data_IF_292598104314
#
_entry.id   IF_292598104314
#
_cell.length_a   1.000
_cell.length_b   1.000
_cell.length_c   1.000
_cell.angle_alpha   90.00
_cell.angle_beta   90.00
_cell.angle_gamma   90.00
#
_symmetry.space_group_name_H-M   'P 1'
#
loop_
_entity.id
_entity.type
_entity.pdbx_description
1 polymer ?
#
# COMPACT_ATOMS: atom_id res chain seq x y z
N UNK A 1 -7.27 12.66 -22.76
CA UNK A 1 -7.58 12.24 -21.48
C UNK A 1 -6.41 11.69 -20.36
N UNK A 2 -6.81 12.03 -19.26
CA UNK A 2 -6.30 11.42 -18.27
C UNK A 2 -5.87 9.86 -18.15
N UNK A 3 -4.31 9.62 -18.34
CA UNK A 3 -4.01 7.97 -18.35
C UNK A 3 -4.36 7.56 -17.33
N UNK A 4 -4.98 6.47 -17.13
CA UNK A 4 -5.33 5.55 -16.03
C UNK A 4 -4.29 4.12 -16.51
N UNK A 5 -3.48 3.95 -15.74
CA UNK A 5 -2.38 2.94 -15.89
C UNK A 5 -2.30 2.41 -14.31
N UNK A 6 -2.26 0.65 -14.45
CA UNK A 6 -2.14 -0.04 -13.44
C UNK A 6 -0.74 -0.75 -13.92
N UNK A 7 0.46 -0.72 -12.54
CA UNK A 7 1.74 -1.46 -12.97
C UNK A 7 1.81 -2.57 -11.79
N UNK A 8 1.96 -3.82 -12.44
CA UNK A 8 2.09 -4.93 -11.48
C UNK A 8 4.05 -4.90 -11.43
N UNK A 9 3.99 -4.80 -9.70
CA UNK A 9 5.58 -4.36 -9.06
C UNK A 9 5.48 -6.29 -8.11
N UNK A 10 4.36 -6.83 -8.07
CA UNK A 10 4.52 -8.55 -7.88
C UNK A 10 2.82 -8.84 -7.67
N UNK A 11 3.30 -10.31 -8.56
CA UNK A 11 2.01 -10.99 -8.67
C UNK A 11 2.46 -12.77 -7.91
N UNK A 12 3.33 -12.80 -7.10
CA UNK A 12 3.42 -13.64 -6.33
C UNK A 12 2.71 -13.97 -5.39
N UNK A 13 2.82 -15.54 -4.30
CA UNK A 13 1.44 -15.85 -3.89
C UNK A 13 2.44 -16.61 -2.75
N UNK A 14 1.73 -16.24 -1.41
CA UNK A 14 2.35 -17.26 -0.12
C UNK A 14 3.92 -16.80 -0.05
N UNK A 15 5.07 -17.55 -0.69
CA UNK A 15 6.63 -17.58 -0.78
C UNK A 15 7.03 -16.59 -1.66
N UNK A 16 7.88 -15.83 -1.47
CA UNK A 16 8.82 -14.77 -2.28
C UNK A 16 9.47 -15.67 -3.43
N UNK A 17 9.65 -15.50 -4.43
CA UNK A 17 10.52 -15.88 -5.29
C UNK A 17 11.90 -15.24 -6.25
N UNK A 18 12.67 -15.94 -6.57
CA UNK A 18 13.82 -15.16 -7.14
C UNK A 18 13.06 -14.27 -8.73
N UNK A 19 12.37 -14.97 -9.09
CA UNK A 19 11.88 -14.05 -10.70
C UNK A 19 10.20 -13.75 -10.14
N UNK A 20 9.56 -14.06 -9.05
CA UNK A 20 8.41 -13.17 -8.70
C UNK A 20 8.21 -12.37 -7.62
N UNK A 21 8.08 -11.31 -7.33
CA UNK A 21 7.89 -10.61 -6.18
C UNK A 21 6.64 -10.63 -5.62
N UNK A 22 6.18 -10.78 -4.27
CA UNK A 22 4.73 -10.89 -3.70
C UNK A 22 3.76 -10.07 -4.14
N UNK A 23 2.66 -10.07 -3.91
CA UNK A 23 1.64 -9.00 -4.42
C UNK A 23 1.75 -7.88 -4.21
N UNK A 24 1.75 -7.03 -5.07
CA UNK A 24 1.50 -5.50 -4.85
C UNK A 24 1.34 -4.75 -6.75
N UNK A 25 0.09 -3.96 -6.76
CA UNK A 25 0.11 -3.29 -8.20
C UNK A 25 -0.28 -1.64 -7.41
N UNK A 26 0.62 -1.24 -8.51
CA UNK A 26 0.29 0.65 -8.33
C UNK A 26 -0.70 0.96 -9.35
N UNK A 27 -1.43 1.92 -8.92
CA UNK A 27 -2.69 2.67 -9.79
C UNK A 27 -1.68 4.00 -10.35
N UNK A 28 -1.00 4.12 -11.65
CA UNK A 28 -0.88 5.44 -11.98
C UNK A 28 -1.90 6.27 -12.19
N UNK A 29 -2.90 7.25 -11.85
CA UNK A 29 -4.19 8.32 -12.37
C UNK A 29 -4.01 9.84 -11.78
N UNK A 30 -3.70 10.19 -13.17
CA UNK A 30 -3.39 11.84 -12.90
C UNK A 30 -1.71 11.98 -12.56
N UNK A 31 -1.96 12.71 -10.98
CA UNK A 31 -0.48 13.42 -10.83
C UNK A 31 -0.48 12.31 -9.40
N UNK A 32 -1.30 11.03 -8.95
CA UNK A 32 -1.24 10.65 -8.34
C UNK A 32 -0.56 8.89 -8.30
N UNK A 33 -0.35 8.30 -7.25
CA UNK A 33 -0.27 7.01 -7.22
C UNK A 33 -0.88 6.57 -5.88
N UNK A 34 -2.02 4.70 -6.48
CA UNK A 34 -2.65 4.38 -5.41
C UNK A 34 -1.80 2.98 -5.68
N UNK A 35 -1.88 2.63 -4.03
CA UNK A 35 -0.74 1.16 -3.82
C UNK A 35 -2.03 -0.16 -3.56
N UNK A 36 -2.25 -1.28 -4.53
CA UNK A 36 -2.58 -2.37 -3.84
C UNK A 36 -1.76 -3.31 -3.29
N UNK A 37 -2.04 -3.93 -2.47
CA UNK A 37 -0.61 -4.62 -1.32
C UNK A 37 0.28 -4.03 -1.50
N UNK A 38 1.15 -4.21 -0.38
CA UNK A 38 2.64 -4.00 -0.41
C UNK A 38 3.35 -5.28 0.06
N UNK A 39 3.70 -6.15 -0.90
CA UNK A 39 4.31 -7.46 -0.48
C UNK A 39 5.85 -6.94 -0.33
N UNK A 40 6.54 -8.10 0.25
CA UNK A 40 8.12 -7.68 -0.13
C UNK A 40 8.72 -7.64 -1.32
N UNK A 41 9.84 -6.61 -1.07
CA UNK A 41 10.26 -5.98 -2.24
C UNK A 41 10.01 -4.74 -2.80
N UNK A 42 8.55 -4.41 -2.45
CA UNK A 42 7.76 -3.49 -3.22
C UNK A 42 8.49 -1.77 -3.46
N UNK A 43 9.37 -1.62 -2.86
CA UNK A 43 10.10 -0.17 -2.61
C UNK A 43 10.75 -0.50 -3.62
N UNK A 44 11.73 -1.65 -3.85
CA UNK A 44 12.69 -2.14 -4.77
C UNK A 44 12.23 -1.84 -6.68
N UNK A 45 10.60 -2.23 -6.33
CA UNK A 45 10.13 -2.17 -7.69
C UNK A 45 9.39 -1.50 -8.26
N UNK A 46 9.07 -0.27 -7.23
CA UNK A 46 8.65 0.91 -7.21
C UNK A 46 10.00 2.01 -7.81
N UNK A 47 11.45 1.81 -7.60
CA UNK A 47 12.28 2.17 -8.24
C UNK A 47 12.76 1.96 -9.56
N UNK A 48 12.67 0.23 -9.95
CA UNK A 48 13.12 -0.26 -10.96
C UNK A 48 12.14 0.26 -11.80
N UNK A 49 10.60 0.64 -11.69
CA UNK A 49 9.47 0.92 -12.48
C UNK A 49 9.33 2.56 -12.86
N UNK A 50 10.71 3.54 -11.81
CA UNK A 50 10.95 4.68 -11.71
C UNK A 50 9.17 5.23 -11.63
N UNK A 51 8.92 4.50 -10.39
CA UNK A 51 7.34 5.25 -9.75
C UNK A 51 7.79 5.71 -8.49
N UNK A 52 7.52 7.46 -8.78
CA UNK A 52 7.97 8.45 -7.61
C UNK A 52 7.36 8.36 -6.18
N UNK A 53 7.81 8.00 -5.49
CA UNK A 53 7.20 7.97 -3.89
C UNK A 53 6.76 9.05 -3.67
N UNK A 54 7.03 10.67 -4.21
CA UNK A 54 6.42 11.25 -3.81
C UNK A 54 5.07 11.28 -4.58
N UNK A 55 4.65 10.43 -5.59
CA UNK A 55 3.36 10.77 -5.93
C UNK A 55 2.45 9.67 -4.91
N UNK A 56 2.72 8.61 -4.21
CA UNK A 56 1.96 7.61 -3.50
C UNK A 56 1.54 8.33 -2.63
N UNK A 57 -0.16 8.53 -2.08
CA UNK A 57 -0.98 9.10 -1.00
C UNK A 57 -2.19 8.42 -0.50
N UNK A 58 -1.57 6.73 -1.25
CA UNK A 58 -2.79 6.00 -0.65
C UNK A 58 -2.19 4.18 -0.84
N UNK A 59 -2.68 3.54 0.40
CA UNK A 59 -1.86 2.51 -0.12
C UNK A 59 -3.36 1.54 0.58
N UNK A 60 -3.63 0.31 -0.05
CA UNK A 60 -4.74 -0.19 0.13
C UNK A 60 -4.27 -2.30 0.53
N UNK A 61 -4.25 -2.34 1.79
CA UNK A 61 -3.71 -3.59 2.05
C UNK A 61 -5.25 -4.94 1.86
N UNK A 62 -4.90 -5.30 1.11
CA UNK A 62 -6.65 -6.24 0.89
C UNK A 62 -6.53 -7.09 2.42
N UNK A 63 -5.61 -8.01 2.25
CA UNK A 63 -5.22 -8.88 4.16
C UNK A 63 -4.47 -8.35 4.89
N UNK A 64 -4.09 -9.35 5.70
CA UNK A 64 -2.74 -9.47 6.82
C UNK A 64 -2.08 -10.56 6.24
N UNK A 65 -2.15 -11.51 5.40
CA UNK A 65 -1.27 -12.41 4.25
C UNK A 65 0.33 -11.43 4.60
N UNK A 66 1.12 -11.97 4.81
CA UNK A 66 2.47 -11.39 4.92
C UNK A 66 2.92 -11.28 3.37
N UNK A 67 2.38 -11.93 2.43
CA UNK A 67 3.11 -11.71 1.06
C UNK A 67 2.09 -10.35 0.70
N UNK A 68 1.08 -9.76 1.24
CA UNK A 68 0.62 -8.60 0.78
C UNK A 68 1.00 -7.06 1.71
N UNK A 69 1.65 -7.25 3.01
CA UNK A 69 1.90 -6.36 3.80
C UNK A 69 3.57 -6.08 4.23
N UNK A 70 4.09 -7.02 3.98
CA UNK A 70 5.73 -7.26 5.06
C UNK A 70 6.52 -5.90 4.27
N UNK A 71 6.23 -5.67 2.81
CA UNK A 71 6.97 -4.69 2.18
C UNK A 71 6.44 -3.22 3.09
N UNK A 72 5.79 -3.04 3.74
CA UNK A 72 4.90 -1.85 4.04
C UNK A 72 5.58 -1.13 5.18
N UNK A 73 6.28 -1.62 5.94
CA UNK A 73 7.35 -1.23 7.18
C UNK A 73 8.37 -0.48 6.26
N UNK A 74 8.95 -1.35 5.16
CA UNK A 74 10.27 -1.08 4.54
C UNK A 74 10.01 0.09 3.30
N UNK A 75 8.25 -0.31 3.14
CA UNK A 75 8.37 1.23 1.77
C UNK A 75 8.30 2.38 2.71
N UNK A 76 7.35 2.77 3.73
CA UNK A 76 7.29 3.71 4.64
C UNK A 76 8.13 4.48 5.14
N UNK A 77 9.52 3.62 5.56
CA UNK A 77 10.46 3.92 6.01
C UNK A 77 11.53 4.71 4.73
N UNK A 78 11.70 3.95 3.76
CA UNK A 78 12.34 4.25 2.21
C UNK A 78 11.40 5.78 2.18
N UNK A 79 10.47 5.88 2.17
CA UNK A 79 9.62 7.07 1.64
C UNK A 79 10.27 8.07 2.47
N UNK A 80 10.48 8.37 3.82
CA UNK A 80 11.15 9.26 4.54
C UNK A 80 12.46 9.16 3.76
N UNK A 81 13.01 8.78 3.70
CA UNK A 81 14.53 8.82 3.03
C UNK A 81 14.61 9.64 1.91
N UNK A 82 13.19 9.40 0.74
CA UNK A 82 13.36 10.00 -0.70
C UNK A 82 12.53 11.73 -0.10
N UNK A 83 12.38 11.85 0.70
CA UNK A 83 11.68 13.09 1.13
C UNK A 83 9.93 13.24 0.58
N UNK A 84 9.34 12.20 0.73
CA UNK A 84 8.08 12.29 0.64
C UNK A 84 7.26 13.42 1.80
N UNK A 85 6.89 14.30 1.16
CA UNK A 85 6.51 14.82 1.87
C UNK A 85 4.10 15.11 2.28
N UNK A 86 3.58 15.17 3.03
CA UNK A 86 2.43 16.02 3.03
C UNK A 86 2.00 14.41 3.69
N UNK A 87 1.38 13.73 3.10
CA UNK A 87 0.11 12.52 3.42
C UNK A 87 0.01 11.31 3.00
N UNK A 88 0.42 9.89 3.75
CA UNK A 88 0.07 8.94 3.14
C UNK A 88 -1.14 8.23 4.16
N UNK A 89 -2.13 7.83 3.36
CA UNK A 89 -2.83 6.62 4.12
C UNK A 89 -3.25 5.58 3.61
N UNK A 90 -2.79 4.61 4.73
CA UNK A 90 -3.01 3.61 4.32
C UNK A 90 -4.05 2.75 5.06
N UNK A 91 -5.07 2.30 4.47
CA UNK A 91 -6.45 0.99 4.21
C UNK A 91 -6.08 -0.20 4.15
N UNK A 92 -6.59 -0.45 6.02
CA UNK A 92 -6.32 -1.60 6.08
C UNK A 92 -7.28 -2.71 6.88
N UNK A 93 -7.03 -3.96 7.43
CA UNK A 93 -8.23 -4.16 8.37
C UNK A 93 -7.84 -3.77 9.56
N UNK A 94 -8.79 -3.52 10.33
CA UNK A 94 -8.57 -3.06 11.69
C UNK A 94 -7.63 -3.77 12.83
N UNK A 95 -7.62 -5.10 12.84
CA UNK A 95 -6.85 -5.92 13.27
C UNK A 95 -5.38 -5.77 13.01
N UNK A 96 -4.78 -5.24 12.13
CA UNK A 96 -3.15 -5.32 11.55
C UNK A 96 -2.99 -3.49 12.26
N UNK A 97 -3.74 -2.98 12.51
CA UNK A 97 -3.63 -1.54 12.73
C UNK A 97 -2.80 -1.14 13.75
N UNK A 98 -2.96 -1.75 14.89
CA UNK A 98 -2.24 -1.67 15.90
C UNK A 98 -0.67 -1.70 15.98
N UNK A 99 -0.50 -3.14 15.38
CA UNK A 99 1.00 -3.56 14.93
C UNK A 99 1.81 -2.66 14.18
N UNK A 100 1.11 -2.77 13.31
CA UNK A 100 1.72 -1.66 11.88
C UNK A 100 2.18 0.02 12.40
N UNK A 101 1.30 0.02 12.94
CA UNK A 101 1.37 1.82 14.07
C UNK A 101 2.57 1.75 15.14
N UNK A 102 2.54 0.64 15.67
CA UNK A 102 3.67 0.61 16.86
C UNK A 102 4.57 0.20 16.10
N UNK A 103 4.89 -0.85 15.15
CA UNK A 103 6.13 -0.49 14.04
C UNK A 103 7.08 0.66 13.57
N UNK A 104 6.03 1.46 12.53
CA UNK A 104 5.87 2.26 12.53
C UNK A 104 6.54 3.63 13.26
N UNK A 105 5.92 3.44 14.56
CA UNK A 105 6.46 4.46 15.66
C UNK A 105 8.03 4.11 16.13
N UNK A 106 8.06 2.93 16.25
CA UNK A 106 9.56 2.52 16.87
C UNK A 106 10.38 2.45 15.36
N UNK A 107 10.39 2.45 14.33
CA UNK A 107 11.53 2.03 13.37
C UNK A 107 11.25 3.69 12.32
N UNK A 108 10.31 4.57 12.48
CA UNK A 108 10.14 5.48 11.69
C UNK A 108 9.39 6.66 12.24
N UNK A 109 10.64 6.79 13.82
CA UNK A 109 10.28 8.39 14.91
C UNK A 109 9.75 9.62 14.38
N UNK A 110 10.43 9.50 12.88
CA UNK A 110 10.40 11.16 12.46
C UNK A 110 10.64 11.17 10.66
N UNK A 111 9.05 10.90 10.35
CA UNK A 111 9.17 11.00 8.90
C UNK A 111 8.52 12.35 8.69
N UNK A 112 8.90 13.06 7.55
CA UNK A 112 8.91 14.46 6.80
C UNK A 112 6.98 14.54 6.58
N UNK A 113 6.83 13.11 6.28
CA UNK A 113 5.12 13.32 5.90
C UNK A 113 4.21 12.51 7.04
N UNK A 114 3.02 12.96 6.95
CA UNK A 114 1.94 11.76 7.97
C UNK A 114 1.50 11.02 7.53
N UNK A 115 1.53 9.85 8.06
CA UNK A 115 0.84 8.43 7.96
C UNK A 115 0.08 8.44 8.80
N UNK A 116 -1.23 8.32 7.88
CA UNK A 116 -2.65 8.09 8.83
C UNK A 116 -3.35 6.51 8.13
N UNK A 117 -3.40 5.84 9.47
CA UNK A 117 -4.20 4.43 9.79
C UNK A 117 -5.60 4.78 9.10
N UNK A 118 -6.38 3.87 8.30
CA UNK A 118 -7.71 4.09 7.84
C UNK A 118 -8.15 2.41 7.63
N UNK A 119 -9.08 2.34 9.01
CA UNK A 119 -9.16 0.97 9.29
C UNK A 119 -10.21 0.48 8.03
N UNK A 120 -10.33 -0.31 7.76
CA UNK A 120 -11.69 -1.27 6.44
C UNK A 120 -12.54 -1.92 7.08
N UNK A 121 -13.60 -1.83 6.96
CA UNK A 121 -14.79 -2.33 7.73
C UNK A 121 -14.35 -4.32 6.51
N UNK A 122 -14.59 -5.43 7.48
CA UNK A 122 -15.01 -6.54 6.98
C UNK A 122 -16.22 -6.88 6.14
N UNK A 123 -17.17 -5.75 5.63
CA UNK A 123 -18.39 -5.96 5.72
C UNK A 123 -18.25 -5.08 3.83
N UNK A 124 -17.45 -4.32 3.70
CA UNK A 124 -16.54 -3.95 2.70
C UNK A 124 -17.45 -2.32 2.48
N UNK A 125 -17.53 -2.08 1.58
CA UNK A 125 -18.27 -0.34 0.84
C UNK A 125 -16.95 0.12 0.36
N UNK A 126 -17.48 1.39 0.24
CA UNK A 126 -16.70 2.48 -0.67
C UNK A 126 -15.61 3.44 0.86
N UNK A 127 -14.29 2.78 0.48
CA UNK A 127 -12.97 2.85 1.12
C UNK A 127 -12.27 4.03 1.00
N UNK A 128 -12.69 4.89 -0.44
CA UNK A 128 -11.66 6.04 -1.07
C UNK A 128 -12.95 6.56 -1.68
N UNK A 129 -12.87 7.84 -1.65
CA UNK A 129 -13.73 8.74 -2.79
C UNK A 129 -13.75 10.05 -2.58
N UNK A 130 -12.56 10.46 -4.38
CA UNK A 130 -13.06 11.76 -4.55
C UNK A 130 -13.52 12.22 -5.89
N UNK A 131 -13.22 13.12 -6.33
CA UNK A 131 -13.86 14.07 -7.70
C UNK A 131 -13.59 12.62 -8.90
N UNK A 132 -12.87 12.25 -9.07
CA UNK A 132 -12.16 11.57 -10.14
C UNK A 132 -12.20 9.72 -9.97
N UNK A 133 -12.34 9.18 -8.66
CA UNK A 133 -12.20 7.70 -8.41
C UNK A 133 -12.94 7.20 -7.21
N UNK A 134 -13.27 6.33 -7.46
CA UNK A 134 -14.30 5.45 -6.45
C UNK A 134 -13.50 3.98 -6.04
N UNK A 135 -13.33 4.31 -4.86
CA UNK A 135 -12.38 2.77 -3.86
C UNK A 135 -13.14 2.20 -3.25
N UNK A 136 -14.02 0.83 -3.52
CA UNK A 136 -15.08 0.32 -3.29
C UNK A 136 -14.47 -1.20 -3.14
N UNK A 137 -13.80 -1.57 -1.64
CA UNK A 137 -14.24 -3.06 -0.99
C UNK A 137 -15.08 -3.45 -0.71
N UNK A 138 -14.82 -5.54 -1.04
CA UNK A 138 -16.41 -6.37 -0.60
C UNK A 138 -15.37 -7.50 -0.32
N UNK A 139 -16.19 -8.08 0.81
CA UNK A 139 -15.29 -8.88 1.31
C UNK A 139 -15.36 -10.69 0.28
N UNK A 140 -14.19 -11.77 0.30
CA UNK A 140 -13.80 -12.49 -0.50
C UNK A 140 -13.79 -13.40 0.68
N UNK A 141 -14.34 -14.66 0.17
CA UNK A 141 -13.81 -15.94 0.70
C UNK A 141 -12.26 -16.22 1.00
N UNK A 142 -11.69 -16.22 1.92
CA UNK A 142 -10.58 -16.41 2.56
C UNK A 142 -10.39 -17.08 3.59
N UNK A 143 -9.09 -17.46 4.33
CA UNK A 143 -8.63 -17.73 5.55
C UNK A 143 -8.84 -17.34 6.75
N UNK A 144 -8.51 -15.82 6.60
CA UNK A 144 -8.68 -15.03 7.06
C UNK A 144 -9.36 -13.91 6.43
N UNK A 145 -9.66 -12.60 7.46
CA UNK A 145 -10.88 -11.29 6.53
C UNK A 145 -10.23 -11.08 5.43
N UNK A 146 -10.74 -10.71 4.75
CA UNK A 146 -10.23 -10.45 3.07
C UNK A 146 -10.95 -9.50 2.56
#
# INVERSE_FOLDING_TARGET
MAKFQVNILGCGSATPSALHNPSCQVIDFRDRLMMIDCGEGAQVQMRRMKLKFQRLTDIFISHLHGDHCFGLPGLLSTMALHEKGGRVTVHMPQQGMELFRSFINYFCKETPYDIVFNAVSGDGGIIYEDHALTVEAFPLYHRIPC
#
